data_IF_720514196390
#
_entry.id   IF_720514196390
#
_cell.length_a   1.000
_cell.length_b   1.000
_cell.length_c   1.000
_cell.angle_alpha   90.00
_cell.angle_beta   90.00
_cell.angle_gamma   90.00
#
_symmetry.space_group_name_H-M   'P 1'
#
loop_
_entity.id
_entity.type
_entity.pdbx_description
1 polymer ?
#
# COMPACT_ATOMS: atom_id res chain seq x y z
N UNK A 1 16.98 13.51 -10.56
CA UNK A 1 16.38 12.83 -9.17
C UNK A 1 14.81 12.80 -9.80
N UNK A 2 14.16 11.60 -9.59
CA UNK A 2 12.65 11.58 -9.57
C UNK A 2 12.31 12.19 -8.01
N UNK A 3 10.90 13.25 -8.33
CA UNK A 3 9.88 12.83 -7.05
C UNK A 3 9.57 11.89 -6.53
N UNK A 4 9.43 11.72 -5.16
CA UNK A 4 8.97 10.81 -4.49
C UNK A 4 7.55 9.86 -4.63
N UNK A 5 6.99 10.52 -5.95
CA UNK A 5 5.49 10.32 -6.17
C UNK A 5 6.11 9.42 -7.24
N UNK A 6 7.20 9.81 -8.36
CA UNK A 6 7.64 9.38 -9.54
C UNK A 6 8.78 7.89 -8.98
N UNK A 7 9.08 8.08 -7.77
CA UNK A 7 9.86 6.78 -7.48
C UNK A 7 9.07 5.89 -7.19
N UNK A 8 7.51 6.09 -6.68
CA UNK A 8 6.54 4.93 -6.29
C UNK A 8 6.07 4.00 -7.75
N UNK A 9 6.32 4.31 -8.87
CA UNK A 9 5.62 3.97 -10.17
C UNK A 9 6.56 2.45 -10.84
N UNK A 10 5.92 2.01 -11.12
CA UNK A 10 6.71 0.59 -12.24
C UNK A 10 7.75 1.10 -12.79
N UNK A 11 9.03 0.47 -13.07
CA UNK A 11 10.05 0.96 -13.26
C UNK A 11 10.14 1.13 -14.80
N UNK A 12 9.29 1.02 -15.57
CA UNK A 12 9.12 1.21 -17.28
C UNK A 12 8.03 2.72 -17.17
N UNK A 13 7.33 2.84 -15.80
CA UNK A 13 6.65 4.51 -15.76
C UNK A 13 7.40 5.32 -15.24
N UNK A 14 8.28 5.21 -14.21
CA UNK A 14 9.11 5.84 -13.77
C UNK A 14 10.02 6.09 -15.25
N UNK A 15 10.71 5.46 -15.81
CA UNK A 15 11.27 5.57 -17.31
C UNK A 15 10.40 6.92 -18.13
N UNK A 16 9.20 6.98 -17.95
CA UNK A 16 8.97 8.38 -18.70
C UNK A 16 9.30 9.34 -17.85
N UNK A 17 8.92 9.59 -16.35
CA UNK A 17 9.21 10.80 -15.62
C UNK A 17 10.78 11.28 -15.88
N UNK A 18 11.49 9.75 -15.76
CA UNK A 18 12.91 9.94 -16.04
C UNK A 18 13.65 10.76 -17.61
N UNK A 19 12.59 10.18 -18.39
CA UNK A 19 13.01 10.87 -20.08
C UNK A 19 12.79 11.97 -20.20
N UNK A 20 11.48 12.56 -19.43
CA UNK A 20 10.73 13.94 -19.39
C UNK A 20 11.91 14.87 -19.18
N UNK A 21 12.43 14.37 -17.44
CA UNK A 21 13.02 15.45 -16.96
C UNK A 21 14.53 15.71 -17.63
N UNK A 22 14.74 14.91 -18.42
CA UNK A 22 16.15 14.19 -19.26
C UNK A 22 16.08 15.53 -20.36
N UNK A 23 14.90 15.55 -21.07
CA UNK A 23 14.45 16.00 -22.36
C UNK A 23 14.43 17.68 -22.20
N UNK A 24 13.69 17.88 -20.93
CA UNK A 24 13.40 19.85 -20.57
C UNK A 24 14.82 19.89 -20.31
N UNK A 25 15.86 19.48 -19.69
CA UNK A 25 17.24 19.84 -19.00
C UNK A 25 18.02 19.97 -20.46
N UNK A 26 18.17 18.61 -21.45
CA UNK A 26 19.04 18.48 -22.26
C UNK A 26 18.77 19.83 -23.65
N UNK A 27 16.65 20.23 -23.56
CA UNK A 27 16.60 21.23 -24.64
C UNK A 27 17.47 22.76 -24.28
N UNK A 28 17.56 22.54 -22.83
CA UNK A 28 18.05 23.74 -22.30
C UNK A 28 20.03 24.10 -23.08
N UNK A 29 20.80 23.01 -23.05
CA UNK A 29 22.00 22.72 -24.13
C UNK A 29 21.99 22.82 -25.80
N UNK A 30 20.74 22.04 -26.20
CA UNK A 30 20.98 22.08 -27.66
C UNK A 30 20.19 23.68 -28.32
N UNK A 31 19.33 24.28 -27.59
CA UNK A 31 18.13 25.62 -28.01
C UNK A 31 18.00 25.33 -29.39
N UNK A 32 17.07 24.35 -29.16
CA UNK A 32 15.61 23.79 -30.34
C UNK A 32 16.76 23.03 -31.33
N UNK A 33 17.82 22.34 -31.06
CA UNK A 33 18.10 21.51 -31.75
C UNK A 33 17.74 20.32 -31.56
N UNK A 34 17.18 19.24 -32.49
CA UNK A 34 16.92 18.01 -32.72
C UNK A 34 17.55 17.24 -31.66
N UNK A 35 16.88 16.76 -30.91
CA UNK A 35 17.22 15.67 -29.98
C UNK A 35 16.75 14.18 -30.34
N UNK A 36 17.88 13.37 -30.01
CA UNK A 36 17.69 11.88 -30.56
C UNK A 36 17.60 11.03 -28.80
N UNK A 37 16.90 10.41 -27.87
CA UNK A 37 16.64 9.84 -26.72
C UNK A 37 16.93 8.47 -27.15
N UNK A 38 17.56 7.69 -26.65
CA UNK A 38 17.73 6.54 -26.50
C UNK A 38 17.92 6.19 -25.38
N UNK A 39 16.13 4.59 -24.88
CA UNK A 39 16.16 4.21 -23.97
C UNK A 39 16.08 2.87 -24.11
N UNK A 40 16.17 2.04 -22.97
CA UNK A 40 15.76 0.35 -23.13
C UNK A 40 14.48 0.63 -22.57
N UNK A 41 13.89 1.32 -22.63
CA UNK A 41 12.23 1.49 -22.22
C UNK A 41 11.22 1.82 -23.49
N UNK A 42 10.30 1.18 -23.67
CA UNK A 42 8.84 1.78 -25.01
C UNK A 42 8.15 3.16 -24.98
N UNK A 43 8.75 3.90 -24.40
CA UNK A 43 8.23 5.26 -23.27
C UNK A 43 7.27 5.70 -24.30
N UNK A 44 7.14 5.87 -25.82
CA UNK A 44 5.80 5.73 -26.45
C UNK A 44 5.00 4.77 -25.90
N UNK A 45 4.80 3.63 -25.75
CA UNK A 45 4.08 2.88 -25.66
C UNK A 45 3.36 2.72 -24.76
N UNK A 46 4.21 2.85 -23.58
CA UNK A 46 4.00 2.77 -22.13
C UNK A 46 3.01 4.02 -21.72
N UNK A 47 3.38 5.15 -22.36
CA UNK A 47 3.22 6.61 -22.21
C UNK A 47 1.34 6.07 -22.58
N UNK A 48 0.93 5.74 -23.90
CA UNK A 48 -0.14 5.51 -24.57
C UNK A 48 -0.78 4.45 -24.14
N UNK A 49 -0.94 3.37 -23.74
CA UNK A 49 -0.98 2.29 -23.17
C UNK A 49 -1.37 2.00 -21.79
N UNK A 50 -0.58 2.33 -21.31
CA UNK A 50 -0.18 2.27 -19.59
C UNK A 50 -0.41 2.92 -18.44
N UNK A 51 -0.22 4.11 -18.97
CA UNK A 51 0.56 5.68 -18.18
C UNK A 51 -0.93 5.82 -17.05
N UNK A 52 -2.39 6.14 -17.86
CA UNK A 52 -3.05 6.86 -17.33
C UNK A 52 -3.49 5.50 -15.73
N UNK A 53 -3.54 4.80 -15.93
CA UNK A 53 -3.80 3.96 -14.30
C UNK A 53 -2.92 4.54 -13.08
N UNK A 54 -1.34 5.48 -13.67
CA UNK A 54 -0.38 5.73 -12.72
C UNK A 54 -0.28 7.41 -12.88
N UNK A 55 -0.55 8.17 -13.71
CA UNK A 55 0.01 9.54 -13.69
C UNK A 55 -1.87 9.90 -13.62
N UNK A 56 -1.45 11.21 -12.99
CA UNK A 56 -2.70 12.39 -13.03
C UNK A 56 -3.02 12.92 -14.24
N UNK A 57 -3.69 13.07 -14.79
CA UNK A 57 -4.03 13.98 -15.87
C UNK A 57 -3.48 15.27 -16.30
N UNK A 58 -3.08 16.26 -15.49
CA UNK A 58 -2.06 17.04 -15.30
C UNK A 58 -0.72 16.49 -15.57
N UNK A 59 0.08 15.56 -15.02
CA UNK A 59 1.47 14.82 -15.34
C UNK A 59 1.21 14.34 -16.77
N UNK A 60 -0.18 13.61 -16.94
CA UNK A 60 -0.32 12.86 -18.32
C UNK A 60 0.28 14.25 -19.67
N UNK A 61 -1.49 14.85 -19.48
CA UNK A 61 -0.24 16.20 -20.38
C UNK A 61 0.88 16.72 -20.46
N UNK A 62 1.50 16.70 -19.62
CA UNK A 62 2.81 17.29 -19.46
C UNK A 62 3.84 16.48 -20.44
N UNK A 63 3.59 15.21 -20.08
CA UNK A 63 4.42 14.57 -20.87
C UNK A 63 4.30 13.70 -21.69
N UNK A 64 2.76 14.06 -22.56
CA UNK A 64 2.63 13.86 -24.28
C UNK A 64 3.18 15.20 -24.85
N UNK A 65 2.70 16.15 -23.82
CA UNK A 65 3.10 17.47 -25.07
C UNK A 65 5.13 17.42 -24.88
N UNK A 66 5.74 17.08 -24.08
CA UNK A 66 7.05 17.08 -23.62
C UNK A 66 7.78 15.66 -24.80
N UNK A 67 7.14 14.25 -25.03
CA UNK A 67 7.77 13.10 -25.17
C UNK A 67 7.11 12.87 -26.56
N UNK A 68 5.51 13.10 -26.95
CA UNK A 68 4.91 12.72 -28.09
C UNK A 68 4.79 13.59 -28.81
N UNK A 69 4.17 15.03 -28.58
CA UNK A 69 3.74 16.29 -29.68
C UNK A 69 5.33 16.91 -29.67
N UNK A 70 6.20 16.90 -30.26
CA UNK A 70 7.74 17.42 -29.80
C UNK A 70 7.77 17.18 -31.32
N UNK A 71 8.47 18.16 -32.05
CA UNK A 71 8.60 17.81 -33.38
C UNK A 71 9.97 17.59 -33.79
N UNK A 72 10.87 18.53 -32.49
CA UNK A 72 12.37 18.45 -32.63
C UNK A 72 13.16 17.26 -32.19
N UNK A 73 12.28 16.29 -31.42
CA UNK A 73 12.37 14.90 -30.56
C UNK A 73 12.27 13.95 -31.10
N UNK A 74 13.01 12.71 -31.13
CA UNK A 74 12.67 11.78 -31.55
C UNK A 74 13.61 10.50 -30.45
N UNK A 75 12.42 9.53 -30.32
CA UNK A 75 12.50 8.52 -29.59
C UNK A 75 12.72 7.12 -29.68
N UNK A 76 14.33 6.81 -29.41
CA UNK A 76 14.38 4.89 -29.75
C UNK A 76 14.69 4.48 -28.97
N UNK A 77 14.24 3.06 -29.01
CA UNK A 77 14.15 2.16 -28.14
C UNK A 77 15.21 1.10 -28.33
N UNK A 78 16.31 0.96 -27.27
CA UNK A 78 17.82 0.44 -27.67
C UNK A 78 17.90 -0.46 -27.01
N UNK A 79 19.08 -1.28 -27.48
CA UNK A 79 19.43 -2.52 -26.79
C UNK A 79 20.27 -2.62 -25.75
N UNK A 80 20.83 -1.25 -25.34
CA UNK A 80 22.62 -1.16 -25.16
C UNK A 80 22.16 -1.23 -23.01
N UNK A 81 23.03 -2.20 -22.43
CA UNK A 81 22.51 -2.56 -20.95
C UNK A 81 23.50 -1.87 -20.36
N UNK A 82 24.46 -0.52 -20.87
CA UNK A 82 24.98 0.29 -20.09
C UNK A 82 25.49 1.08 -21.07
N UNK A 83 26.09 2.42 -20.36
CA UNK A 83 26.50 3.87 -20.94
C UNK A 83 28.21 3.12 -22.18
N UNK A 84 28.69 2.00 -21.70
CA UNK A 84 30.01 2.19 -22.44
C UNK A 84 29.93 1.19 -23.99
N UNK A 85 28.60 0.26 -23.45
CA UNK A 85 27.88 -0.35 -24.77
C UNK A 85 27.34 0.57 -25.74
N UNK A 86 26.82 2.09 -24.86
CA UNK A 86 25.99 2.69 -26.07
C UNK A 86 26.64 3.49 -26.84
N UNK A 87 28.35 3.56 -26.23
CA UNK A 87 29.01 4.62 -26.82
C UNK A 87 30.30 4.13 -27.49
N UNK A 88 30.32 2.76 -27.25
CA UNK A 88 31.73 2.02 -28.29
C UNK A 88 30.69 0.28 -28.46
N UNK A 89 30.26 0.35 -27.84
CA UNK A 89 29.50 -1.28 -28.37
C UNK A 89 28.50 -1.79 -29.27
N UNK A 90 28.92 -2.77 -29.87
CA UNK A 90 27.39 -3.47 -30.60
C UNK A 90 26.20 -3.52 -29.58
N UNK A 91 25.50 -3.89 -30.50
CA UNK A 91 23.58 -3.42 -29.48
C UNK A 91 23.15 -5.28 -29.18
N UNK A 92 22.72 -4.89 -28.04
CA UNK A 92 22.62 -6.42 -27.84
C UNK A 92 21.81 -7.16 -28.98
N UNK A 93 21.37 -8.50 -28.99
CA UNK A 93 20.50 -9.25 -29.66
C UNK A 93 19.32 -9.09 -29.53
N UNK A 94 18.89 -9.09 -27.92
CA UNK A 94 17.56 -9.40 -27.57
C UNK A 94 17.20 -7.60 -27.05
N UNK A 95 16.12 -7.33 -26.42
CA UNK A 95 15.14 -6.21 -25.66
C UNK A 95 15.89 -6.96 -24.18
N UNK A 96 16.20 -5.90 -23.18
CA UNK A 96 16.38 -6.51 -21.75
C UNK A 96 14.83 -7.04 -21.17
N UNK A 97 13.59 -5.83 -21.58
CA UNK A 97 12.18 -6.71 -21.26
C UNK A 97 11.50 -6.13 -22.08
N UNK A 98 9.90 -6.62 -22.07
CA UNK A 98 8.82 -5.95 -22.69
C UNK A 98 8.13 -5.38 -21.22
N UNK A 99 8.12 -3.90 -21.91
CA UNK A 99 7.62 -2.67 -20.42
C UNK A 99 6.38 -2.98 -20.16
N UNK A 100 5.32 -4.09 -21.88
CA UNK A 100 3.93 -4.05 -21.09
C UNK A 100 3.82 -5.16 -20.03
N UNK A 101 4.77 -6.09 -20.44
CA UNK A 101 4.70 -7.61 -19.52
C UNK A 101 5.39 -7.13 -18.10
N UNK A 102 6.14 -6.54 -17.74
CA UNK A 102 7.17 -5.87 -16.68
C UNK A 102 5.87 -5.25 -16.04
N UNK A 103 5.11 -3.69 -16.68
CA UNK A 103 4.08 -3.10 -15.90
C UNK A 103 3.48 -4.17 -15.38
N UNK A 104 2.50 -5.12 -16.10
CA UNK A 104 1.69 -5.98 -15.85
C UNK A 104 1.92 -7.13 -14.55
N UNK A 105 3.66 -7.33 -14.47
CA UNK A 105 4.04 -8.18 -13.51
C UNK A 105 4.22 -7.58 -12.72
N UNK A 106 4.68 -6.07 -12.08
CA UNK A 106 5.12 -5.27 -11.46
C UNK A 106 3.65 -5.06 -10.70
N UNK A 107 2.59 -4.70 -11.09
CA UNK A 107 1.09 -4.27 -11.43
C UNK A 107 -0.05 -5.63 -11.17
N UNK A 108 0.44 -6.46 -11.33
CA UNK A 108 0.01 -8.08 -10.39
C UNK A 108 -0.57 -7.80 -8.80
N UNK A 109 -1.45 -7.80 -8.42
CA UNK A 109 -1.73 -7.57 -6.83
C UNK A 109 -2.21 -9.24 -6.86
N UNK A 110 -1.26 -10.50 -7.09
CA UNK A 110 -1.21 -11.61 -7.26
C UNK A 110 -2.23 -11.66 -9.16
N UNK A 111 -1.72 -12.49 -9.78
CA UNK A 111 -2.58 -12.85 -10.85
C UNK A 111 -3.87 -13.23 -11.10
N UNK A 112 -4.21 -13.59 -9.65
CA UNK A 112 -5.41 -14.43 -9.71
C UNK A 112 -6.52 -13.63 -8.55
N UNK A 113 -6.05 -12.09 -8.50
CA UNK A 113 -7.64 -11.43 -7.67
C UNK A 113 -8.82 -10.95 -8.73
N UNK A 114 -9.76 -11.32 -8.51
CA UNK A 114 -10.77 -11.24 -9.43
C UNK A 114 -11.71 -10.16 -8.54
N UNK A 115 -12.04 -9.24 -9.46
CA UNK A 115 -12.87 -8.28 -8.84
C UNK A 115 -14.73 -8.55 -9.14
N UNK A 116 -14.58 -9.79 -9.65
CA UNK A 116 -15.99 -10.37 -10.31
C UNK A 116 -15.98 -11.76 -8.96
N UNK A 117 -16.94 -11.87 -9.04
CA UNK A 117 -17.35 -13.33 -8.18
C UNK A 117 -17.33 -14.40 -8.95
N UNK A 118 -16.29 -15.37 -8.34
CA UNK A 118 -15.42 -16.94 -8.88
C UNK A 118 -16.99 -18.28 -9.63
N UNK A 119 -16.50 -18.27 -10.56
CA UNK A 119 -18.14 -19.37 -11.30
C UNK A 119 -17.27 -20.48 -10.11
N UNK A 120 -16.55 -21.14 -9.60
CA UNK A 120 -16.24 -22.15 -8.47
C UNK A 120 -15.47 -21.49 -7.38
N UNK A 121 -15.94 -22.36 -6.19
CA UNK A 121 -15.18 -22.10 -4.64
C UNK A 121 -16.23 -21.85 -3.85
N UNK A 122 -15.67 -21.31 -2.38
CA UNK A 122 -16.30 -21.36 -1.16
C UNK A 122 -16.77 -19.90 -1.60
N UNK A 123 -18.24 -19.75 -0.82
CA UNK A 123 -18.83 -18.19 -0.90
C UNK A 123 -18.21 -17.66 0.61
N UNK A 124 -18.08 -16.85 1.06
CA UNK A 124 -17.83 -16.29 2.46
C UNK A 124 -18.32 -14.72 2.54
N UNK A 125 -18.85 -14.70 3.20
CA UNK A 125 -19.44 -13.22 3.82
C UNK A 125 -18.40 -12.63 5.04
N UNK A 126 -18.19 -11.47 4.77
CA UNK A 126 -17.21 -11.20 6.06
C UNK A 126 -17.89 -9.22 6.43
N UNK A 127 -18.17 -9.40 7.96
CA UNK A 127 -18.67 -7.92 8.22
C UNK A 127 -17.85 -7.51 9.42
N UNK A 128 -17.45 -6.55 10.21
CA UNK A 128 -16.88 -6.13 11.71
C UNK A 128 -17.94 -5.15 12.01
N UNK A 129 -17.96 -4.97 12.82
CA UNK A 129 -18.98 -4.18 14.07
C UNK A 129 -17.98 -3.14 15.23
N UNK A 130 -18.37 -1.77 15.38
CA UNK A 130 -17.94 -1.07 16.29
C UNK A 130 -19.22 -0.07 16.56
N UNK A 131 -19.34 -0.23 17.86
CA UNK A 131 -20.30 0.13 18.49
C UNK A 131 -20.29 0.93 20.01
N UNK A 132 -20.95 2.32 20.08
CA UNK A 132 -20.90 2.41 21.95
C UNK A 132 -22.43 2.15 22.51
N UNK A 133 -22.05 1.28 23.24
CA UNK A 133 -23.41 0.94 24.32
C UNK A 133 -23.27 1.26 25.88
N UNK A 134 -23.90 1.85 26.13
CA UNK A 134 -23.33 2.95 27.67
C UNK A 134 -22.43 3.17 27.59
N UNK A 135 -21.65 4.21 26.78
CA UNK A 135 -21.02 4.55 26.65
C UNK A 135 -19.26 3.83 26.68
N UNK A 136 -19.38 3.05 26.57
CA UNK A 136 -18.13 1.77 26.55
C UNK A 136 -18.19 1.64 24.92
N UNK A 137 -17.47 1.29 23.82
CA UNK A 137 -17.30 0.84 22.62
C UNK A 137 -17.27 -1.04 22.52
N UNK A 138 -17.67 -1.18 22.01
CA UNK A 138 -18.10 -2.99 21.71
C UNK A 138 -17.61 -3.06 20.07
N UNK A 139 -16.92 -4.12 19.97
CA UNK A 139 -16.10 -4.46 18.61
C UNK A 139 -16.12 -5.64 18.43
N UNK A 140 -16.32 -6.12 17.16
CA UNK A 140 -16.38 -7.49 16.47
C UNK A 140 -16.08 -7.60 15.55
N UNK A 141 -15.98 -8.88 14.84
CA UNK A 141 -16.14 -9.50 13.46
C UNK A 141 -16.69 -10.77 13.30
N UNK A 142 -17.48 -10.72 12.24
CA UNK A 142 -17.71 -12.18 11.64
C UNK A 142 -17.57 -12.46 10.10
N UNK A 143 -17.26 -14.07 10.13
CA UNK A 143 -16.66 -14.58 9.25
C UNK A 143 -17.91 -15.57 8.58
N UNK A 144 -18.92 -15.92 7.61
CA UNK A 144 -19.98 -16.38 7.36
C UNK A 144 -19.83 -17.40 6.22
N UNK A 145 -20.20 -18.71 5.94
CA UNK A 145 -20.16 -19.67 4.94
C UNK A 145 -21.62 -19.16 4.22
N UNK A 146 -21.42 -18.88 3.21
CA UNK A 146 -22.39 -18.02 1.72
C UNK A 146 -23.58 -19.63 1.27
N UNK A 147 -23.06 -20.75 1.57
CA UNK A 147 -23.60 -21.84 1.09
C UNK A 147 -24.04 -22.27 2.02
N UNK A 148 -23.98 -22.82 3.47
CA UNK A 148 -24.92 -23.08 4.22
C UNK A 148 -25.48 -22.20 5.31
N UNK A 149 -25.15 -21.33 4.67
CA UNK A 149 -25.20 -19.65 5.60
C UNK A 149 -25.05 -20.13 7.27
N UNK A 150 -23.63 -20.23 7.33
CA UNK A 150 -23.48 -20.65 8.93
C UNK A 150 -22.37 -19.90 9.44
N UNK A 151 -22.02 -19.41 10.73
CA UNK A 151 -20.82 -18.64 11.05
C UNK A 151 -19.77 -19.70 11.33
N UNK A 152 -18.38 -19.35 10.33
CA UNK A 152 -17.79 -20.11 10.22
C UNK A 152 -16.92 -19.08 11.84
N UNK A 153 -16.70 -17.93 11.65
CA UNK A 153 -15.90 -17.87 12.66
C UNK A 153 -16.32 -16.39 13.32
N UNK A 154 -16.70 -16.05 14.40
CA UNK A 154 -16.88 -14.66 14.96
C UNK A 154 -16.21 -14.46 15.93
N UNK A 155 -15.52 -13.19 16.54
CA UNK A 155 -14.67 -12.62 17.81
C UNK A 155 -15.12 -11.59 18.67
N UNK A 156 -14.75 -11.07 19.58
CA UNK A 156 -14.68 -9.69 20.21
C UNK A 156 -13.56 -9.64 19.78
N UNK A 157 -13.35 -7.84 19.46
CA UNK A 157 -12.08 -7.12 18.91
C UNK A 157 -11.94 -6.05 20.23
N UNK A 158 -10.66 -5.70 20.11
CA UNK A 158 -10.32 -4.69 21.44
C UNK A 158 -11.43 -3.55 21.67
N UNK A 159 -12.02 -3.32 22.44
CA UNK A 159 -12.58 -2.19 22.63
C UNK A 159 -12.20 -0.65 21.90
N UNK A 160 -11.56 -0.35 21.83
CA UNK A 160 -10.73 0.72 20.90
C UNK A 160 -10.90 0.83 19.28
N UNK A 161 -11.10 -0.65 18.58
CA UNK A 161 -10.70 -0.22 17.51
C UNK A 161 -12.00 0.27 16.44
N UNK A 162 -12.10 1.10 15.75
CA UNK A 162 -12.95 1.55 14.92
C UNK A 162 -13.57 0.33 13.83
N UNK A 163 -15.13 0.49 13.38
CA UNK A 163 -15.27 -0.37 12.54
C UNK A 163 -14.96 -0.40 10.84
N UNK A 164 -13.87 0.45 10.53
CA UNK A 164 -13.03 0.18 9.74
C UNK A 164 -11.96 -0.55 9.94
N UNK A 165 -11.17 -0.81 11.31
CA UNK A 165 -10.87 -1.75 11.59
C UNK A 165 -11.29 -3.24 11.78
N UNK A 166 -12.44 -3.03 12.08
CA UNK A 166 -12.91 -4.23 12.56
C UNK A 166 -13.28 -5.35 10.91
N UNK A 167 -13.71 -4.22 10.41
CA UNK A 167 -14.18 -5.04 8.65
C UNK A 167 -12.94 -5.18 8.16
N UNK A 168 -11.71 -4.74 7.86
CA UNK A 168 -10.39 -4.96 7.69
C UNK A 168 -10.04 -6.54 8.09
N UNK A 169 -10.22 -6.25 9.07
CA UNK A 169 -9.58 -7.72 10.19
C UNK A 169 -10.94 -8.91 10.00
N UNK A 170 -11.97 -8.70 9.96
CA UNK A 170 -12.89 -9.77 9.18
C UNK A 170 -12.55 -9.84 8.03
N UNK A 171 -12.19 -9.24 6.73
CA UNK A 171 -11.11 -9.77 5.70
C UNK A 171 -9.88 -10.02 6.09
N UNK A 172 -9.31 -10.48 6.05
CA UNK A 172 -8.00 -10.77 7.29
C UNK A 172 -8.45 -12.23 7.33
N UNK A 173 -9.12 -12.45 8.33
CA UNK A 173 -9.32 -13.75 8.80
C UNK A 173 -10.38 -14.34 7.30
N UNK A 174 -11.19 -13.90 7.12
CA UNK A 174 -11.30 -14.92 5.82
C UNK A 174 -10.36 -15.31 4.62
N UNK A 175 -9.96 -14.69 4.51
CA UNK A 175 -8.82 -14.93 3.62
C UNK A 175 -7.61 -15.58 4.38
N UNK A 176 -7.45 -15.93 5.77
CA UNK A 176 -6.68 -17.30 6.57
C UNK A 176 -7.42 -18.50 6.34
N UNK A 177 -9.18 -18.11 6.32
CA UNK A 177 -9.73 -19.52 6.54
C UNK A 177 -9.89 -20.06 4.90
N UNK A 178 -9.52 -19.08 4.06
CA UNK A 178 -9.14 -19.56 2.15
C UNK A 178 -8.31 -20.12 2.04
N UNK A 179 -7.06 -20.23 2.90
CA UNK A 179 -5.75 -21.03 2.73
C UNK A 179 -6.07 -21.83 1.71
N UNK A 180 -5.18 -21.96 0.46
CA UNK A 180 -5.13 -23.18 -0.42
C UNK A 180 -6.55 -23.24 -0.73
N UNK A 181 -7.34 -22.72 -0.95
CA UNK A 181 -8.76 -23.11 -1.25
C UNK A 181 -8.86 -21.96 -2.54
N UNK A 182 -10.14 -21.84 -3.14
CA UNK A 182 -10.29 -21.36 -4.17
C UNK A 182 -11.95 -20.63 -3.72
N UNK A 183 -12.39 -19.28 -3.70
CA UNK A 183 -13.11 -18.87 -3.29
C UNK A 183 -13.68 -17.05 -3.87
N UNK A 184 -14.63 -16.69 -2.85
CA UNK A 184 -15.33 -15.66 -3.09
C UNK A 184 -15.76 -14.94 -1.95
N UNK A 185 -14.48 -13.43 -1.37
CA UNK A 185 -14.79 -13.34 -0.47
C UNK A 185 -16.23 -11.70 -0.51
N UNK A 186 -17.25 -12.00 -0.11
CA UNK A 186 -18.29 -10.43 -0.22
C UNK A 186 -17.99 -9.77 1.23
N UNK A 187 -17.82 -8.65 0.82
CA UNK A 187 -17.83 -7.16 2.01
C UNK A 187 -18.38 -6.55 1.49
N UNK A 188 -19.10 -5.21 2.67
CA UNK A 188 -19.91 -4.08 2.06
C UNK A 188 -19.21 -2.83 2.93
N UNK A 189 -17.71 -3.20 3.34
CA UNK A 189 -17.23 -2.30 3.38
C UNK A 189 -16.07 -1.78 2.23
N UNK A 190 -16.54 -0.84 1.74
CA UNK A 190 -15.55 0.06 0.55
C UNK A 190 -13.85 0.24 1.01
N UNK A 191 -13.54 0.27 2.30
CA UNK A 191 -12.35 0.36 2.81
C UNK A 191 -12.00 -0.87 2.73
N UNK A 192 -12.11 -2.00 3.30
CA UNK A 192 -11.69 -2.97 3.55
C UNK A 192 -11.31 -3.73 1.94
N UNK A 193 -12.59 -3.20 0.82
CA UNK A 193 -12.54 -3.85 -0.32
C UNK A 193 -11.36 -2.74 -1.10
N UNK A 194 -11.28 -1.21 -0.59
CA UNK A 194 -10.09 -0.46 -1.17
C UNK A 194 -8.45 -1.05 -0.71
N UNK A 195 -8.54 -1.38 0.63
CA UNK A 195 -7.46 -2.12 1.34
C UNK A 195 -6.56 -3.17 0.53
N UNK A 196 -7.48 -3.63 -0.35
CA UNK A 196 -6.65 -5.17 -1.39
C UNK A 196 -6.25 -4.56 -2.82
N UNK A 197 -7.41 -3.61 -3.31
CA UNK A 197 -7.56 -3.31 -4.58
C UNK A 197 -6.47 -1.81 -4.86
N UNK A 198 -6.37 -1.05 -3.74
CA UNK A 198 -5.95 0.75 -4.13
C UNK A 198 -4.49 0.38 -3.45
N UNK A 199 -4.46 -0.38 -2.31
CA UNK A 199 -3.22 -0.08 -0.85
C UNK A 199 -1.97 -1.60 -1.27
N UNK A 200 -2.82 -2.79 -2.02
CA UNK A 200 -1.66 -3.72 -2.19
C UNK A 200 -0.53 -3.86 -2.76
N UNK A 201 -0.45 -2.55 -3.74
CA UNK A 201 0.43 -2.52 -4.79
C UNK A 201 1.54 -1.17 -4.78
N UNK A 202 0.80 -0.30 -3.80
CA UNK A 202 1.01 1.38 -3.21
C UNK A 202 2.16 0.67 -2.58
N UNK A 203 2.35 0.26 -1.51
CA UNK A 203 2.90 -0.11 -0.09
C UNK A 203 4.17 -0.65 -0.02
N UNK A 204 4.57 -1.75 -0.93
CA UNK A 204 5.52 -2.22 -0.82
C UNK A 204 6.79 -1.81 -1.18
N UNK A 205 6.65 -0.41 -2.13
CA UNK A 205 7.38 0.41 -2.50
C UNK A 205 7.49 1.67 -1.96
N UNK A 206 6.08 1.95 -1.04
CA UNK A 206 6.47 3.27 -0.48
C UNK A 206 6.82 3.20 1.14
N UNK A 207 7.58 2.65 1.81
CA UNK A 207 7.61 2.42 3.51
C UNK A 207 6.68 2.93 3.83
N UNK A 208 5.32 2.71 3.73
CA UNK A 208 4.49 2.78 5.03
C UNK A 208 3.90 4.04 5.27
N UNK A 209 3.87 4.96 4.08
CA UNK A 209 3.32 6.52 4.18
C UNK A 209 2.28 6.79 3.44
N UNK A 210 1.44 7.44 3.59
CA UNK A 210 0.04 7.71 3.20
C UNK A 210 0.60 9.39 2.03
N UNK A 211 -0.28 9.82 1.63
CA UNK A 211 -0.24 10.95 0.73
C UNK A 211 0.62 12.25 1.34
N UNK A 212 0.33 12.32 2.50
CA UNK A 212 0.79 13.71 3.31
C UNK A 212 2.24 13.46 4.16
N UNK A 213 2.93 12.14 3.43
CA UNK A 213 4.08 11.76 4.27
C UNK A 213 3.73 11.14 5.91
N UNK A 214 2.77 10.58 6.02
CA UNK A 214 2.48 10.21 7.96
C UNK A 214 1.79 9.05 7.63
N UNK A 215 2.53 8.01 8.26
CA UNK A 215 1.88 6.88 8.32
C UNK A 215 0.50 6.27 8.82
N UNK A 216 0.43 4.91 7.83
CA UNK A 216 -1.39 4.71 8.54
C UNK A 216 -1.82 4.47 9.66
N UNK A 217 -2.56 4.24 9.73
CA UNK A 217 -3.91 4.03 10.71
C UNK A 217 -3.65 2.80 10.64
N UNK A 218 -3.07 1.94 11.81
CA UNK A 218 -3.14 0.12 11.67
C UNK A 218 -2.23 -0.05 10.18
N UNK A 219 -1.03 0.40 10.18
CA UNK A 219 0.02 -0.51 9.09
C UNK A 219 -0.13 -1.99 9.52
N UNK A 220 0.33 -2.11 10.63
CA UNK A 220 0.15 -4.27 11.00
C UNK A 220 -0.70 -4.54 10.40
N UNK A 221 -1.92 -4.32 10.26
CA UNK A 221 -3.22 -4.80 9.80
C UNK A 221 -2.80 -4.78 8.86
N UNK A 222 -2.62 -3.94 7.75
CA UNK A 222 -3.12 -3.81 6.50
C UNK A 222 -1.85 -4.75 6.15
N UNK A 223 -0.51 -4.65 6.53
CA UNK A 223 0.92 -5.49 5.75
C UNK A 223 0.21 -7.23 6.22
N UNK A 224 -0.46 -7.82 7.07
CA UNK A 224 -1.28 -8.78 7.58
C UNK A 224 -2.17 -9.63 6.54
N UNK A 225 -3.34 -8.36 5.93
CA UNK A 225 -3.86 -8.54 5.27
C UNK A 225 -3.22 -8.81 3.84
N UNK A 226 -2.67 -8.17 3.47
CA UNK A 226 -1.59 -8.48 1.75
C UNK A 226 -0.60 -9.79 2.15
N UNK A 227 0.23 -10.28 3.36
CA UNK A 227 0.37 -11.64 3.53
C UNK A 227 -0.51 -12.41 3.31
N UNK A 228 -1.95 -12.82 4.13
CA UNK A 228 -3.20 -13.35 4.38
C UNK A 228 -3.73 -13.70 2.81
N UNK A 229 -3.83 -12.54 2.14
CA UNK A 229 -4.18 -12.52 0.60
C UNK A 229 -3.48 -13.38 -0.42
N UNK A 230 -2.12 -13.77 0.23
CA UNK A 230 -0.89 -15.03 -0.71
C UNK A 230 -1.66 -15.96 -0.63
N UNK A 231 -2.31 -16.32 0.70
CA UNK A 231 -2.60 -17.58 0.70
C UNK A 231 -3.85 -18.97 0.30
N UNK A 232 -4.74 -18.03 -0.68
CA UNK A 232 -6.02 -18.60 -1.35
C UNK A 232 -5.17 -19.18 -2.63
N UNK A 233 -5.30 -20.50 -3.03
CA UNK A 233 -5.23 -20.75 -4.37
C UNK A 233 -5.87 -19.56 -5.39
N UNK A 234 -7.60 -19.54 -5.31
CA UNK A 234 -7.47 -18.41 -6.44
C UNK A 234 -8.71 -17.41 -5.52
N UNK A 235 -9.08 -15.89 -6.04
CA UNK A 235 -9.18 -15.38 -4.92
C UNK A 235 -10.05 -14.02 -5.40
N UNK A 236 -11.43 -14.18 -5.38
CA UNK A 236 -12.56 -12.67 -5.61
C UNK A 236 -12.54 -12.18 -4.43
N UNK A 237 -12.71 -11.28 -4.26
CA UNK A 237 -13.29 -10.05 -3.14
C UNK A 237 -13.91 -9.02 -4.29
N UNK A 238 -15.42 -9.09 -3.70
CA UNK A 238 -16.65 -8.51 -4.04
C UNK A 238 -17.39 -7.20 -3.12
N UNK A 239 -17.43 -6.22 -3.36
CA UNK A 239 -17.96 -4.96 -3.30
C UNK A 239 -18.78 -5.40 -3.07
N UNK A 240 -19.98 -5.60 -2.24
CA UNK A 240 -21.72 -5.38 -2.01
C UNK A 240 -22.32 -4.41 -1.30
N UNK A 241 -23.29 -3.82 -2.08
CA UNK A 241 -24.07 -2.72 -1.13
C UNK A 241 -24.28 -3.27 0.57
N UNK A 242 -24.32 -2.63 1.70
CA UNK A 242 -24.68 -3.18 3.12
C UNK A 242 -26.11 -2.57 2.87
N UNK A 243 -26.33 -3.31 3.96
CA UNK A 243 -28.08 -3.24 5.21
C UNK A 243 -29.31 -3.14 3.70
N UNK A 244 -29.53 -4.14 2.89
CA UNK A 244 -29.94 -4.86 1.74
C UNK A 244 -31.44 -5.13 2.40
N UNK A 245 -32.79 -4.95 1.98
CA UNK A 245 -33.68 -5.63 2.09
C UNK A 245 -34.03 -6.53 1.02
N UNK A 246 -34.07 -7.81 1.36
CA UNK A 246 -34.23 -8.62 0.15
C UNK A 246 -33.87 -10.62 0.79
N UNK A 247 -33.85 -10.92 0.03
CA UNK A 247 -34.11 -12.39 -0.03
C UNK A 247 -33.12 -13.11 -0.81
N UNK A 248 -32.16 -12.75 -1.54
CA UNK A 248 -31.28 -13.43 -2.61
C UNK A 248 -29.91 -13.67 -1.47
N UNK A 249 -29.34 -14.69 -1.99
CA UNK A 249 -28.27 -15.54 -0.85
C UNK A 249 -27.28 -14.20 -0.91
N UNK A 250 -26.84 -13.12 -1.42
CA UNK A 250 -26.51 -12.25 -1.28
C UNK A 250 -26.31 -11.54 -0.10
N UNK A 251 -27.74 -10.76 0.00
CA UNK A 251 -28.23 -9.74 0.44
C UNK A 251 -28.68 -10.86 1.94
N UNK A 252 -28.84 -12.36 2.55
CA UNK A 252 -29.01 -13.04 3.33
C UNK A 252 -27.71 -13.24 4.14
N UNK A 253 -26.54 -13.45 3.23
CA UNK A 253 -25.46 -13.70 3.74
C UNK A 253 -24.58 -12.61 4.15
N UNK A 254 -24.75 -11.52 3.68
CA UNK A 254 -24.31 -10.16 4.29
C UNK A 254 -25.19 -9.70 5.36
N UNK A 255 -26.16 -10.23 5.29
CA UNK A 255 -27.13 -9.50 6.97
C UNK A 255 -26.68 -10.25 7.91
N UNK A 256 -26.49 -11.83 7.55
CA UNK A 256 -26.02 -13.02 8.72
C UNK A 256 -24.50 -12.38 9.13
N UNK A 257 -23.67 -11.82 8.34
CA UNK A 257 -22.29 -11.68 8.70
C UNK A 257 -22.58 -10.31 9.88
N UNK A 258 -23.66 -9.18 9.44
CA UNK A 258 -24.07 -8.11 9.83
C UNK A 258 -24.20 -8.40 11.51
N UNK A 259 -25.26 -9.26 11.26
CA UNK A 259 -26.04 -9.87 12.79
C UNK A 259 -24.68 -10.35 13.79
N UNK A 260 -24.04 -11.20 13.09
CA UNK A 260 -23.16 -11.82 13.81
C UNK A 260 -21.75 -11.47 14.22
N UNK A 261 -21.41 -10.12 13.60
CA UNK A 261 -20.27 -9.33 14.19
C UNK A 261 -21.01 -8.31 15.51
N UNK A 262 -22.40 -8.02 14.96
CA UNK A 262 -22.72 -7.01 16.07
C UNK A 262 -22.79 -7.63 17.51
N UNK A 263 -23.08 -9.27 17.24
CA UNK A 263 -23.24 -10.58 18.53
C UNK A 263 -21.90 -10.63 18.97
N UNK A 264 -21.00 -10.87 18.18
CA UNK A 264 -19.81 -10.90 18.48
C UNK A 264 -19.04 -9.90 19.31
N UNK A 265 -19.35 -8.87 19.06
CA UNK A 265 -19.02 -7.22 19.43
C UNK A 265 -19.41 -7.13 21.04
N UNK A 266 -20.86 -7.58 21.02
CA UNK A 266 -21.53 -7.35 22.38
C UNK A 266 -21.20 -8.82 23.77
N UNK A 267 -21.24 -9.51 22.92
CA UNK A 267 -21.30 -10.70 23.45
C UNK A 267 -20.34 -11.92 23.51
N UNK A 268 -19.58 -11.70 22.53
CA UNK A 268 -18.18 -12.22 22.32
C UNK A 268 -17.29 -12.71 23.31
N UNK A 269 -16.56 -13.94 23.65
CA UNK A 269 -15.34 -13.21 24.98
C UNK A 269 -14.59 -13.21 24.12
N UNK A 270 -14.05 -11.87 25.13
CA UNK A 270 -12.73 -11.09 24.94
C UNK A 270 -11.36 -11.91 24.81
N UNK A 271 -11.02 -11.65 23.83
CA UNK A 271 -9.40 -12.30 23.21
C UNK A 271 -8.53 -11.06 23.75
N UNK A 272 -7.20 -11.50 24.74
CA UNK A 272 -6.22 -10.57 24.83
C UNK A 272 -5.62 -11.00 23.63
N UNK A 273 -5.99 -10.00 22.53
CA UNK A 273 -5.18 -9.54 21.51
C UNK A 273 -4.03 -9.09 22.37
N UNK A 274 -2.62 -10.00 21.82
CA UNK A 274 -1.71 -9.29 22.38
C UNK A 274 -1.38 -7.93 20.97
N UNK A 275 -1.87 -7.39 21.19
CA UNK A 275 -1.49 -6.52 20.30
C UNK A 275 -0.11 -5.85 20.35
N UNK A 276 0.83 -6.30 19.40
CA UNK A 276 2.12 -5.62 19.10
C UNK A 276 1.61 -4.55 18.45
N UNK A 277 1.51 -3.32 19.04
CA UNK A 277 1.83 -2.25 19.24
C UNK A 277 2.84 -2.03 18.49
N UNK A 278 3.11 -1.27 17.41
CA UNK A 278 4.33 -1.51 16.63
C UNK A 278 5.07 -0.89 17.82
N UNK A 279 6.29 -1.63 18.45
CA UNK A 279 6.71 -1.06 19.56
C UNK A 279 7.15 0.39 19.72
N UNK A 280 6.65 1.18 20.04
CA UNK A 280 7.24 1.86 20.39
C UNK A 280 8.09 1.36 21.07
N UNK A 281 8.92 1.59 19.94
CA UNK A 281 10.67 1.27 20.01
C UNK A 281 11.10 2.02 21.65
N UNK A 282 11.57 1.40 22.31
CA UNK A 282 11.32 2.11 23.74
C UNK A 282 12.68 2.67 23.74
N UNK A 283 12.60 3.79 23.25
CA UNK A 283 13.38 4.83 22.36
C UNK A 283 14.12 5.06 23.41
N UNK A 284 15.49 3.95 23.67
CA UNK A 284 15.82 4.07 24.52
C UNK A 284 16.44 5.18 25.10
N UNK A 285 16.08 5.75 26.52
CA UNK A 285 16.10 7.22 26.90
C UNK A 285 17.77 7.31 26.79
N UNK A 286 18.34 8.16 25.73
CA UNK A 286 19.29 8.53 25.54
C UNK A 286 20.20 8.64 27.02
N UNK A 287 21.47 7.95 27.48
CA UNK A 287 21.87 7.99 29.15
C UNK A 287 22.70 8.72 28.28
N UNK A 288 23.64 9.83 29.04
CA UNK A 288 24.91 10.59 29.19
C UNK A 288 25.60 10.95 30.44
N UNK A 289 26.95 10.39 30.28
CA UNK A 289 27.47 11.08 31.41
C UNK A 289 27.70 12.31 31.68
N UNK A 290 27.69 12.39 32.92
CA UNK A 290 27.87 13.60 33.53
C UNK A 290 28.70 14.67 33.11
N UNK A 291 29.51 14.31 32.47
CA UNK A 291 30.58 15.53 31.83
C UNK A 291 29.53 15.82 30.75
N UNK A 292 29.11 14.34 29.38
CA UNK A 292 28.00 15.29 28.60
C UNK A 292 27.27 16.30 29.15
N UNK A 293 26.54 15.72 30.43
CA UNK A 293 25.58 16.39 31.08
C UNK A 293 25.89 18.12 31.27
N UNK A 294 26.96 18.17 31.76
CA UNK A 294 27.77 19.70 31.95
C UNK A 294 27.93 20.39 30.72
N UNK A 295 28.38 19.68 29.42
CA UNK A 295 28.19 20.37 28.20
C UNK A 295 26.68 20.82 27.48
N UNK A 296 25.84 19.81 27.94
CA UNK A 296 24.23 19.97 26.97
C UNK A 296 23.82 20.95 27.82
N UNK A 297 24.29 21.19 29.27
CA UNK A 297 23.47 22.63 29.65
C UNK A 297 24.17 23.93 28.86
N UNK A 298 25.92 23.62 28.50
CA UNK A 298 25.97 24.92 28.13
C UNK A 298 25.20 25.48 26.77
N UNK A 299 25.22 24.67 26.33
CA UNK A 299 24.55 24.75 24.93
C UNK A 299 23.31 24.82 25.03
N UNK A 300 22.37 25.32 26.22
CA UNK A 300 21.49 25.36 26.27
C UNK A 300 20.30 24.22 26.05
N UNK A 301 21.03 22.87 26.01
CA UNK A 301 19.83 21.86 26.82
C UNK A 301 19.04 21.74 27.88
N UNK A 302 18.28 21.25 27.58
CA UNK A 302 17.27 20.59 28.56
C UNK A 302 16.75 19.36 28.82
N UNK A 303 17.00 18.77 29.92
CA UNK A 303 16.30 17.48 30.41
C UNK A 303 14.52 17.50 30.79
N UNK A 304 14.33 16.80 30.18
CA UNK A 304 12.39 16.76 29.95
C UNK A 304 12.60 15.50 31.73
N UNK A 305 11.40 15.57 32.13
CA UNK A 305 10.60 14.87 33.06
C UNK A 305 10.96 13.37 32.63
N UNK A 306 10.60 12.59 31.18
CA UNK A 306 10.53 11.74 30.60
C UNK A 306 12.29 11.30 30.25
N UNK A 307 13.36 11.99 30.73
CA UNK A 307 14.71 11.61 30.65
C UNK A 307 15.30 12.53 29.14
N UNK A 308 14.44 12.68 28.62
CA UNK A 308 15.57 12.87 27.36
C UNK A 308 15.68 14.25 27.26
N UNK A 309 16.64 14.79 26.21
CA UNK A 309 17.55 16.00 26.32
C UNK A 309 16.84 16.55 24.56
N UNK A 310 16.51 18.00 25.04
CA UNK A 310 16.30 19.01 23.90
C UNK A 310 17.05 20.07 23.93
N UNK A 311 17.52 20.86 22.71
CA UNK A 311 17.45 21.98 22.35
C UNK A 311 16.90 22.63 22.68
N UNK A 312 17.49 24.28 22.73
CA UNK A 312 16.03 25.32 22.73
C UNK A 312 15.36 25.22 21.49
N UNK A 313 16.19 24.32 20.39
CA UNK A 313 15.09 24.81 18.84
C UNK A 313 14.20 23.68 18.46
N UNK A 314 14.20 22.44 19.92
CA UNK A 314 13.04 21.68 19.81
C UNK A 314 13.61 20.02 19.65
N UNK A 315 14.63 20.08 19.19
CA UNK A 315 15.38 18.81 18.81
C UNK A 315 15.71 18.19 19.59
N UNK A 316 15.36 16.88 19.74
CA UNK A 316 15.83 15.52 20.85
C UNK A 316 17.21 15.14 20.30
N UNK A 317 18.03 15.20 21.31
CA UNK A 317 19.52 14.67 21.30
C UNK A 317 19.71 13.35 21.65
N UNK A 318 20.51 12.28 20.36
CA UNK A 318 20.87 10.92 20.68
C UNK A 318 22.29 11.11 20.92
N UNK A 319 22.18 10.31 22.10
CA UNK A 319 23.55 9.92 22.49
C UNK A 319 24.85 8.87 21.68
N UNK A 320 25.92 8.85 21.58
CA UNK A 320 26.63 7.75 20.12
C UNK A 320 26.63 6.46 20.25
N UNK A 321 25.82 6.08 21.56
CA UNK A 321 25.07 4.75 21.26
C UNK A 321 24.21 4.28 20.10
N UNK A 322 22.96 5.72 20.86
CA UNK A 322 22.31 5.42 19.71
C UNK A 322 22.17 5.90 18.35
N UNK A 323 22.80 6.86 18.22
CA UNK A 323 23.21 7.73 16.75
C UNK A 323 23.64 6.06 15.92
N UNK A 324 24.58 5.82 16.67
CA UNK A 324 25.32 4.24 15.85
C UNK A 324 24.37 3.41 16.00
N UNK A 325 23.10 3.16 15.95
CA UNK A 325 21.79 2.11 15.84
C UNK A 325 21.04 2.55 14.19
N UNK A 326 21.40 3.85 13.99
CA UNK A 326 20.57 4.28 12.63
C UNK A 326 21.30 4.83 11.82
#
# INVERSE_FOLDING_TARGET
MLDPVSHSWPVCIQAIAATAILVEESRKLTFGGKLIVCTPHAVRNVLNQKAEKWLTDSRMLKYEAILIDSDDLTLEVNRSLNPAQFLYGEPADNLIHNCLEIIQYQTKVQGDLEEQALSEGEIIYVDGSSRCLQGKRMSGYAVVDGKNMQTIEKEKLPSNWSARTCESYALKKALEYLAHKKGTIYTDSRYAFGVVYTFGKIWEERGLLNSRGKGLVHEGLILEILEALKLPEEIAIVHIKGHQRGVTPEIRGNNLADQEAKDAAENGAERVMLILTPNEEKLEIPKFSEAEKKELNKIGGEQAESGKWKLPDGRQLLNKILARKI
#
